data_IF_364119070012
#
_entry.id   IF_364119070012
#
_cell.length_a   1.000
_cell.length_b   1.000
_cell.length_c   1.000
_cell.angle_alpha   90.00
_cell.angle_beta   90.00
_cell.angle_gamma   90.00
#
_symmetry.space_group_name_H-M   'P 1'
#
loop_
_entity.id
_entity.type
_entity.pdbx_description
1 polymer ?
#
# COMPACT_ATOMS: atom_id res chain seq x y z
N UNK A 1 -2.89 23.57 5.52
CA UNK A 1 -4.04 23.39 4.19
C UNK A 1 -4.84 24.96 4.63
N UNK A 2 -5.65 24.71 5.39
CA UNK A 2 -6.47 26.01 6.06
C UNK A 2 -6.21 26.20 7.05
N UNK A 3 -5.11 26.09 8.18
CA UNK A 3 -4.37 26.57 9.27
C UNK A 3 -5.64 26.68 10.12
N UNK A 4 -5.58 27.83 11.18
CA UNK A 4 -6.85 28.34 12.35
C UNK A 4 -8.41 27.75 11.50
N UNK A 5 -8.78 28.55 10.65
CA UNK A 5 -9.89 28.16 9.83
C UNK A 5 -10.37 26.88 9.67
N UNK A 6 -9.49 26.18 9.34
CA UNK A 6 -9.91 24.22 9.27
C UNK A 6 -11.03 23.63 10.61
N UNK A 7 -10.35 24.97 11.78
CA UNK A 7 -11.03 24.44 13.11
C UNK A 7 -12.16 24.97 13.69
N UNK A 8 -12.62 25.99 12.38
CA UNK A 8 -14.12 26.81 12.57
C UNK A 8 -15.26 25.99 11.70
N UNK A 9 -16.19 25.23 12.05
CA UNK A 9 -16.98 24.57 11.58
C UNK A 9 -17.70 25.17 10.23
N UNK A 10 -17.97 26.35 10.31
CA UNK A 10 -18.96 26.66 8.88
C UNK A 10 -17.68 26.47 7.65
N UNK A 11 -16.25 25.98 8.01
CA UNK A 11 -15.37 26.08 6.75
C UNK A 11 -15.71 24.57 6.19
N UNK A 12 -16.44 23.63 6.66
CA UNK A 12 -16.82 22.56 6.22
C UNK A 12 -15.57 21.27 6.90
N UNK A 13 -14.44 21.83 6.74
CA UNK A 13 -12.96 20.96 7.25
C UNK A 13 -13.30 19.93 8.74
N UNK A 14 -13.40 20.70 9.04
CA UNK A 14 -14.02 19.65 10.57
C UNK A 14 -14.95 18.44 10.40
N UNK A 15 -16.52 18.52 9.78
CA UNK A 15 -17.27 17.70 9.54
C UNK A 15 -16.46 16.23 8.36
N UNK A 16 -15.69 16.94 7.80
CA UNK A 16 -15.29 15.79 6.76
C UNK A 16 -14.08 14.95 7.40
N UNK A 17 -13.37 15.55 8.32
CA UNK A 17 -12.38 14.84 9.69
C UNK A 17 -13.64 13.62 10.79
N UNK A 18 -14.81 14.30 10.86
CA UNK A 18 -15.19 13.39 12.09
C UNK A 18 -16.60 12.52 11.12
N UNK A 19 -16.88 12.83 10.09
CA UNK A 19 -17.35 12.04 9.11
C UNK A 19 -16.31 11.03 8.95
N UNK A 20 -15.00 11.21 8.38
CA UNK A 20 -14.28 10.34 7.85
C UNK A 20 -13.51 8.67 9.32
N UNK A 21 -13.65 9.12 10.52
CA UNK A 21 -13.42 8.80 12.03
C UNK A 21 -14.02 7.61 12.23
N UNK A 22 -15.68 7.40 11.33
CA UNK A 22 -16.41 6.62 11.89
C UNK A 22 -16.18 5.20 10.21
N UNK A 23 -15.27 5.58 9.54
CA UNK A 23 -14.97 4.48 9.00
C UNK A 23 -13.59 3.28 8.96
N UNK A 24 -12.87 3.63 10.18
CA UNK A 24 -12.26 2.67 10.83
C UNK A 24 -12.93 1.99 11.74
N UNK A 25 -13.92 1.91 11.87
CA UNK A 25 -14.85 1.59 13.47
C UNK A 25 -16.21 0.66 13.04
N UNK A 26 -16.99 0.90 11.54
CA UNK A 26 -18.13 0.86 11.84
C UNK A 26 -17.70 -0.79 10.41
N UNK A 27 -18.35 -1.33 10.83
CA UNK A 27 -18.63 -2.44 10.11
C UNK A 27 -17.17 -3.33 9.90
N UNK A 28 -16.62 -3.30 11.30
CA UNK A 28 -15.69 -3.78 11.94
C UNK A 28 -13.97 -3.37 11.77
N UNK A 29 -13.61 -2.88 12.89
CA UNK A 29 -12.63 -2.34 13.04
C UNK A 29 -11.44 -2.98 12.36
N UNK A 30 -9.68 -1.48 11.85
CA UNK A 30 -8.86 -1.82 11.10
C UNK A 30 -8.29 -3.10 11.71
N UNK A 31 -8.34 -3.72 13.11
CA UNK A 31 -7.85 -5.04 13.16
C UNK A 31 -8.61 -6.31 13.16
N UNK A 32 -10.01 -5.69 12.90
CA UNK A 32 -10.44 -7.14 12.62
C UNK A 32 -10.64 -7.02 10.93
N UNK A 33 -11.01 -6.63 10.01
CA UNK A 33 -10.49 -6.58 8.76
C UNK A 33 -8.63 -6.65 8.85
N UNK A 34 -7.62 -6.61 9.22
CA UNK A 34 -6.40 -6.80 9.35
C UNK A 34 -6.40 -8.81 9.57
N UNK A 35 -6.90 -9.11 10.88
CA UNK A 35 -7.23 -10.23 11.21
C UNK A 35 -7.86 -11.25 10.01
N UNK A 36 -8.90 -10.83 9.19
CA UNK A 36 -9.70 -11.55 8.13
C UNK A 36 -8.21 -11.39 6.86
N UNK A 37 -8.16 -10.44 6.34
CA UNK A 37 -6.49 -10.58 5.06
C UNK A 37 -5.75 -11.36 6.05
N UNK A 38 -5.04 -11.71 7.05
CA UNK A 38 -4.21 -12.28 7.66
C UNK A 38 -4.76 -14.09 7.77
N UNK A 39 -5.45 -14.27 8.91
CA UNK A 39 -6.24 -15.27 9.21
C UNK A 39 -7.04 -16.16 7.51
N UNK A 40 -7.71 -15.67 7.31
CA UNK A 40 -8.96 -15.98 6.10
C UNK A 40 -8.49 -15.62 5.04
N UNK A 41 -7.43 -14.92 4.71
CA UNK A 41 -7.84 -14.16 3.06
C UNK A 41 -6.09 -14.92 2.84
N UNK A 42 -5.45 -15.22 3.60
CA UNK A 42 -3.86 -15.33 3.56
C UNK A 42 -3.25 -16.83 3.96
N UNK A 43 -3.98 -17.32 5.07
CA UNK A 43 -2.99 -18.49 5.98
C UNK A 43 -3.48 -19.25 5.13
N UNK A 44 -4.93 -19.28 5.20
CA UNK A 44 -6.61 -20.37 5.21
C UNK A 44 -5.57 -21.26 3.92
N UNK A 45 -5.77 -19.86 2.94
CA UNK A 45 -4.82 -21.02 1.04
C UNK A 45 -3.71 -20.92 1.27
N UNK A 46 -2.80 -21.01 2.52
CA UNK A 46 -0.93 -20.90 2.07
C UNK A 46 -0.63 -20.00 1.37
N UNK A 47 -1.44 -18.95 1.19
CA UNK A 47 -1.13 -17.61 0.56
C UNK A 47 -1.24 -17.68 -0.88
N UNK A 48 -1.89 -18.59 -1.85
CA UNK A 48 -1.92 -19.03 -3.14
C UNK A 48 -2.84 -17.58 -3.35
N UNK A 49 -3.57 -16.99 -3.59
CA UNK A 49 -4.04 -15.87 -3.64
C UNK A 49 -3.56 -14.78 -3.62
N UNK A 50 -2.83 -14.60 -2.57
CA UNK A 50 -1.57 -13.46 -2.31
C UNK A 50 -0.69 -13.46 -3.17
N UNK A 51 -0.48 -14.69 -3.14
CA UNK A 51 0.96 -14.73 -4.27
C UNK A 51 0.54 -14.54 -5.95
N UNK A 52 -0.45 -15.10 -5.93
CA UNK A 52 -0.84 -14.87 -7.58
C UNK A 52 -1.23 -13.34 -7.41
N UNK A 53 -1.87 -12.71 -7.12
CA UNK A 53 -1.61 -10.84 -6.98
C UNK A 53 -0.44 -10.69 -6.94
N UNK A 54 0.49 -10.52 -5.86
CA UNK A 54 2.06 -10.12 -6.75
C UNK A 54 2.22 -10.23 -7.94
N UNK A 55 2.14 -11.89 -8.31
CA UNK A 55 2.94 -12.39 -9.85
C UNK A 55 1.72 -11.28 -10.79
N UNK A 56 0.52 -10.66 -11.06
CA UNK A 56 -0.10 -10.15 -11.39
C UNK A 56 0.56 -8.40 -11.62
N UNK A 57 0.98 -8.17 -10.69
CA UNK A 57 1.56 -7.13 -9.99
C UNK A 57 2.87 -6.91 -11.08
N UNK A 58 3.85 -7.76 -10.65
CA UNK A 58 4.77 -7.87 -11.35
C UNK A 58 5.15 -8.38 -12.93
N UNK A 59 4.05 -8.94 -13.31
CA UNK A 59 3.63 -9.17 -14.64
C UNK A 59 3.09 -7.70 -15.43
N UNK A 60 2.48 -6.85 -14.36
CA UNK A 60 1.63 -5.30 -15.31
C UNK A 60 2.69 -4.87 -15.20
N UNK A 61 4.14 -4.94 -14.33
CA UNK A 61 5.31 -3.34 -13.96
C UNK A 61 6.49 -4.08 -15.26
N UNK A 62 6.54 -5.26 -15.43
CA UNK A 62 7.48 -5.55 -16.61
C UNK A 62 6.48 -5.50 -17.97
N UNK A 63 5.97 -5.57 -17.89
CA UNK A 63 4.95 -4.84 -19.28
C UNK A 63 5.50 -3.25 -20.03
N UNK A 64 5.51 -2.12 -18.80
CA UNK A 64 6.19 -1.17 -19.10
C UNK A 64 7.94 -1.12 -19.46
N UNK A 65 7.94 -0.68 -20.24
CA UNK A 65 9.19 -0.63 -21.02
C UNK A 65 9.32 0.62 -21.35
N UNK A 66 10.55 1.29 -21.25
CA UNK A 66 11.20 2.52 -21.51
C UNK A 66 11.02 2.22 -23.08
N UNK A 67 10.91 3.44 -23.87
CA UNK A 67 10.72 3.83 -25.03
C UNK A 67 11.90 4.74 -25.71
N UNK A 68 12.82 4.65 -26.83
CA UNK A 68 13.47 5.32 -26.66
C UNK A 68 13.27 6.81 -27.27
N UNK A 69 13.92 7.97 -26.57
CA UNK A 69 13.87 9.54 -26.51
C UNK A 69 12.59 9.74 -25.86
N UNK A 70 12.14 9.11 -25.18
CA UNK A 70 10.67 9.58 -24.35
C UNK A 70 10.82 9.33 -23.33
N UNK A 71 11.36 10.66 -22.34
CA UNK A 71 11.44 10.68 -20.97
C UNK A 71 10.15 10.23 -19.82
N UNK A 72 9.19 10.43 -20.82
CA UNK A 72 8.21 10.29 -19.73
C UNK A 72 7.88 8.70 -19.64
N UNK A 73 8.02 7.75 -20.87
CA UNK A 73 8.64 6.76 -20.70
C UNK A 73 9.39 6.16 -19.84
N UNK A 74 10.21 6.71 -19.69
CA UNK A 74 11.74 6.26 -19.03
C UNK A 74 11.27 6.25 -17.58
N UNK A 75 10.66 8.02 -17.12
CA UNK A 75 10.02 7.86 -15.65
C UNK A 75 9.50 6.98 -15.34
N UNK A 76 8.11 6.65 -16.22
CA UNK A 76 7.18 5.48 -16.18
C UNK A 76 7.53 4.39 -15.91
N UNK A 77 8.62 4.12 -16.21
CA UNK A 77 9.32 2.64 -15.77
C UNK A 77 10.23 2.44 -15.09
N UNK A 78 10.65 3.87 -14.69
CA UNK A 78 11.15 4.01 -13.16
C UNK A 78 10.39 3.70 -12.20
N UNK A 79 9.18 3.90 -12.16
CA UNK A 79 8.25 3.75 -11.53
C UNK A 79 7.48 2.59 -11.04
N UNK A 80 7.90 1.66 -12.15
CA UNK A 80 7.10 0.04 -12.57
C UNK A 80 8.67 -0.25 -11.55
N UNK A 81 9.66 0.04 -12.02
CA UNK A 81 10.95 -1.07 -11.38
C UNK A 81 10.45 -0.64 -9.45
N UNK A 82 10.48 0.70 -9.04
CA UNK A 82 9.99 0.73 -7.95
C UNK A 82 8.93 -0.15 -7.18
N UNK A 83 7.40 -0.35 -7.94
CA UNK A 83 6.83 -1.28 -7.79
C UNK A 83 6.92 -2.85 -7.92
N UNK A 84 7.70 -3.08 -8.29
CA UNK A 84 8.51 -4.45 -8.85
C UNK A 84 9.57 -5.22 -7.49
N UNK A 85 10.30 -4.06 -7.07
CA UNK A 85 11.11 -4.05 -5.50
C UNK A 85 10.20 -3.99 -4.46
N UNK A 86 9.65 -3.43 -4.14
CA UNK A 86 8.08 -3.35 -3.12
C UNK A 86 7.34 -4.39 -3.02
N UNK A 87 7.27 -5.24 -4.53
CA UNK A 87 6.44 -6.23 -4.90
C UNK A 87 7.58 -7.46 -3.79
N UNK A 88 8.69 -7.59 -4.54
CA UNK A 88 9.60 -8.97 -3.84
C UNK A 88 9.81 -8.40 -2.40
N UNK A 89 9.81 -7.41 -1.75
CA UNK A 89 9.52 -7.07 -0.12
C UNK A 89 8.48 -7.85 0.44
N UNK A 90 7.09 -7.56 -0.24
CA UNK A 90 6.24 -7.43 -0.11
C UNK A 90 5.75 -9.65 0.32
N UNK A 91 6.52 -10.06 -0.79
CA UNK A 91 6.88 -11.24 -0.66
C UNK A 91 7.40 -12.22 0.33
N UNK A 92 8.09 -11.43 0.59
CA UNK A 92 9.26 -12.18 1.96
C UNK A 92 8.23 -12.27 3.33
N UNK A 93 7.65 -10.85 3.61
CA UNK A 93 6.89 -10.76 4.58
C UNK A 93 5.86 -11.65 4.44
N UNK A 94 5.26 -11.65 3.48
CA UNK A 94 3.77 -12.99 3.21
C UNK A 94 4.84 -14.19 3.92
N UNK A 95 5.76 -14.65 3.32
CA UNK A 95 6.40 -15.72 3.37
C UNK A 95 6.86 -15.75 4.91
N UNK A 96 7.22 -14.80 5.18
CA UNK A 96 7.43 -14.74 6.70
C UNK A 96 5.94 -15.25 7.76
N UNK A 97 4.65 -14.35 7.29
CA UNK A 97 3.87 -14.32 7.77
C UNK A 97 3.02 -16.00 8.02
N UNK A 98 3.42 -16.56 6.83
CA UNK A 98 3.36 -18.20 6.50
C UNK A 98 3.97 -18.85 7.16
N UNK A 99 5.52 -18.69 7.04
CA UNK A 99 5.88 -19.96 8.29
C UNK A 99 5.59 -19.44 9.72
N UNK A 100 5.02 -18.30 10.19
CA UNK A 100 4.53 -17.85 11.32
C UNK A 100 2.99 -18.68 11.41
N UNK A 101 2.52 -19.44 10.86
CA UNK A 101 0.95 -20.09 10.68
C UNK A 101 0.62 -20.60 11.98
N UNK A 102 1.78 -21.55 12.26
CA UNK A 102 1.42 -22.30 14.03
C UNK A 102 1.49 -21.76 15.11
N UNK A 103 1.93 -19.61 15.04
CA UNK A 103 1.89 -18.74 16.27
C UNK A 103 0.68 -18.02 15.66
N UNK A 104 -0.59 -18.16 15.83
CA UNK A 104 -1.28 -17.47 15.67
C UNK A 104 -1.37 -15.41 16.11
N UNK A 105 -0.59 -15.81 17.46
CA UNK A 105 -0.05 -14.67 18.02
C UNK A 105 0.74 -13.48 16.86
N UNK A 106 1.98 -14.53 16.78
CA UNK A 106 2.82 -13.80 15.97
C UNK A 106 2.21 -13.10 14.76
N UNK A 107 1.49 -13.99 13.77
CA UNK A 107 0.72 -13.80 12.67
C UNK A 107 -0.04 -11.99 13.17
N UNK A 108 -1.01 -12.36 14.31
CA UNK A 108 -1.70 -11.30 14.65
C UNK A 108 -0.90 -9.70 14.84
N UNK A 109 -0.03 -10.06 15.91
CA UNK A 109 0.93 -8.70 15.82
C UNK A 109 1.16 -8.16 14.62
N UNK A 110 1.46 -8.45 13.44
CA UNK A 110 1.46 -8.17 12.30
C UNK A 110 0.56 -7.34 11.22
N UNK A 111 -0.60 -7.94 11.85
CA UNK A 111 -1.72 -8.03 11.04
C UNK A 111 -1.88 -6.31 10.41
N UNK A 112 -1.92 -4.99 11.66
CA UNK A 112 -2.07 -4.16 10.84
C UNK A 112 -1.30 -3.45 9.50
N UNK A 113 0.13 -4.15 10.24
CA UNK A 113 1.26 -3.66 9.27
C UNK A 113 0.90 -4.20 7.72
N UNK A 114 0.70 -5.45 7.82
CA UNK A 114 0.22 -6.27 6.63
C UNK A 114 -0.90 -5.49 5.76
N UNK A 115 -1.80 -5.26 6.26
CA UNK A 115 -2.75 -4.21 5.46
C UNK A 115 -2.28 -3.25 5.03
N UNK A 116 -1.73 -2.29 5.89
CA UNK A 116 -1.20 -1.12 5.27
C UNK A 116 -0.20 -1.51 4.04
N UNK A 117 0.54 -2.55 4.23
CA UNK A 117 1.38 -2.47 3.52
C UNK A 117 0.85 -2.91 1.76
N UNK A 118 0.07 -3.61 1.79
CA UNK A 118 -0.97 -4.57 1.14
C UNK A 118 -1.53 -3.11 0.29
N UNK A 119 -2.34 -2.50 1.14
CA UNK A 119 -2.62 -1.12 0.68
C UNK A 119 -1.98 -0.35 -0.18
N UNK A 120 -0.94 -0.04 0.56
CA UNK A 120 0.16 0.86 -0.58
C UNK A 120 0.70 0.25 -1.69
N UNK A 121 1.14 -0.85 -1.36
CA UNK A 121 1.54 -1.82 -2.71
C UNK A 121 0.25 -2.04 -4.07
N UNK A 122 -0.82 -1.79 -3.51
CA UNK A 122 -1.64 -2.11 -4.60
C UNK A 122 -1.95 -0.82 -5.21
N UNK A 123 -2.18 0.31 -4.06
CA UNK A 123 -2.32 1.38 -5.09
C UNK A 123 -0.99 1.94 -5.52
N UNK A 124 -0.15 2.06 -5.45
CA UNK A 124 0.94 1.85 -6.32
C UNK A 124 0.91 1.40 -7.49
N UNK A 125 0.83 0.22 -7.67
CA UNK A 125 0.49 -0.67 -8.61
C UNK A 125 -0.73 0.34 -9.67
N UNK A 126 -1.82 0.44 -9.24
CA UNK A 126 -2.76 0.92 -9.74
C UNK A 126 -2.36 2.58 -10.16
N UNK A 127 -1.19 3.25 -9.05
CA UNK A 127 -0.90 4.56 -10.22
C UNK A 127 -0.52 4.51 -11.21
N UNK A 128 1.08 3.78 -11.43
CA UNK A 128 1.38 2.81 -12.28
C UNK A 128 0.93 2.93 -13.67
N UNK A 129 -0.11 2.04 -13.29
CA UNK A 129 -0.78 1.77 -14.39
C UNK A 129 -1.71 2.33 -15.20
N UNK A 130 -2.39 3.73 -14.13
CA UNK A 130 -2.98 4.92 -14.87
C UNK A 130 -1.95 5.55 -15.31
N UNK A 131 -0.82 5.81 -15.03
CA UNK A 131 0.35 6.96 -15.44
C UNK A 131 0.77 5.94 -16.84
N UNK A 132 0.94 4.78 -16.92
CA UNK A 132 1.06 4.21 -18.30
C UNK A 132 -0.01 4.10 -19.52
N UNK A 133 -0.91 4.47 -19.02
CA UNK A 133 -3.12 4.67 -20.02
C UNK A 133 -2.86 5.69 -20.57
N UNK A 134 -1.94 6.87 -19.19
CA UNK A 134 -2.39 7.71 -19.58
C UNK A 134 -1.15 8.96 -20.60
N UNK A 135 0.17 8.25 -20.67
CA UNK A 135 0.73 8.18 -21.64
C UNK A 135 0.45 7.70 -22.99
N UNK A 136 -0.13 6.78 -22.93
CA UNK A 136 -0.72 5.95 -24.29
C UNK A 136 -1.24 7.28 -24.69
N UNK A 137 -2.55 7.52 -23.64
CA UNK A 137 -3.78 8.89 -24.72
C UNK A 137 -3.07 9.99 -25.04
N UNK A 138 -2.25 10.19 -24.08
CA UNK A 138 -1.83 11.22 -24.92
C UNK A 138 -0.64 11.70 -25.99
N UNK A 139 -0.60 10.60 -26.61
CA UNK A 139 -0.27 10.68 -27.85
C UNK A 139 -1.42 10.36 -29.38
N UNK A 140 -2.51 10.48 -28.39
CA UNK A 140 -3.67 10.94 -29.71
C UNK A 140 -4.27 12.20 -30.28
N UNK A 141 -4.91 12.33 -31.32
CA UNK A 141 -5.62 13.82 -31.58
C UNK A 141 -6.56 14.04 -31.01
N UNK A 142 -6.44 15.40 -30.30
CA UNK A 142 -7.58 15.94 -29.36
C UNK A 142 -7.16 15.54 -28.04
N UNK A 143 -6.36 14.93 -27.07
CA UNK A 143 -6.05 14.46 -25.88
C UNK A 143 -5.74 15.71 -25.42
N UNK A 144 -6.33 15.41 -23.79
CA UNK A 144 -6.61 16.71 -22.59
C UNK A 144 -4.71 16.19 -22.12
N UNK A 145 -3.89 16.92 -22.86
CA UNK A 145 -2.55 16.80 -22.47
C UNK A 145 -2.56 17.59 -20.78
N UNK A 146 -2.91 18.31 -19.95
CA UNK A 146 -2.58 18.84 -18.58
C UNK A 146 -3.48 17.49 -18.19
N UNK A 147 -4.37 17.15 -18.77
CA UNK A 147 -4.69 16.26 -17.31
C UNK A 147 -3.77 14.90 -17.31
N UNK A 148 -3.58 14.43 -18.93
CA UNK A 148 -2.58 13.05 -18.84
C UNK A 148 -1.92 13.36 -17.98
N UNK A 149 -0.84 14.15 -18.48
CA UNK A 149 0.25 14.28 -17.71
C UNK A 149 0.15 14.54 -15.93
N UNK A 150 -0.82 15.47 -15.55
CA UNK A 150 -0.90 15.55 -14.11
C UNK A 150 -1.18 13.62 -13.55
N UNK A 151 -1.88 12.99 -14.09
CA UNK A 151 -1.86 11.91 -13.43
C UNK A 151 -0.81 11.02 -13.46
N UNK A 152 0.57 10.91 -14.43
CA UNK A 152 1.65 10.56 -14.26
C UNK A 152 2.88 11.22 -12.98
N UNK A 153 2.07 12.02 -13.02
CA UNK A 153 2.99 13.45 -11.74
C UNK A 153 2.26 12.69 -10.77
N UNK A 154 0.88 12.77 -10.32
CA UNK A 154 0.23 12.27 -9.32
C UNK A 154 0.92 10.69 -8.95
N UNK A 155 0.92 10.11 -9.96
CA UNK A 155 1.76 8.59 -9.33
C UNK A 155 3.24 8.57 -9.20
N UNK A 156 3.96 9.59 -10.07
CA UNK A 156 5.63 9.85 -9.07
C UNK A 156 5.66 10.46 -8.03
N UNK A 157 4.63 11.24 -7.45
CA UNK A 157 4.26 11.69 -6.39
C UNK A 157 3.98 10.77 -5.08
N UNK A 158 3.10 9.67 -5.34
CA UNK A 158 2.72 8.56 -4.67
C UNK A 158 3.88 7.44 -4.79
N UNK A 159 4.71 7.31 -5.97
CA UNK A 159 5.53 6.22 -6.07
C UNK A 159 7.07 6.70 -5.32
N UNK A 160 6.96 8.15 -4.85
CA UNK A 160 8.44 8.46 -4.15
C UNK A 160 8.25 8.90 -2.96
N UNK A 161 6.73 9.20 -2.51
CA UNK A 161 6.35 9.62 -0.94
C UNK A 161 5.69 8.66 -0.45
N UNK A 162 5.06 7.81 -0.83
CA UNK A 162 4.17 6.99 -0.03
C UNK A 162 4.74 5.60 0.07
N UNK A 163 5.29 4.80 -1.50
CA UNK A 163 5.86 3.24 -1.31
C UNK A 163 6.96 3.25 -0.53
N UNK A 164 7.87 3.87 -0.45
CA UNK A 164 8.76 3.59 0.71
C UNK A 164 8.39 3.02 1.81
N UNK A 165 6.96 3.50 2.35
CA UNK A 165 6.73 2.73 3.76
C UNK A 165 6.49 1.16 3.27
N UNK A 166 6.18 1.04 2.01
CA UNK A 166 6.06 -0.62 1.81
C UNK A 166 6.97 -1.45 2.12
N UNK A 167 8.28 -1.11 2.11
CA UNK A 167 9.94 -1.18 2.49
C UNK A 167 9.64 -1.79 3.97
N UNK A 168 9.25 -0.39 4.88
CA UNK A 168 9.34 -0.41 5.82
C UNK A 168 8.24 -0.96 7.13
N UNK A 169 7.43 -1.26 6.34
CA UNK A 169 6.01 -2.04 6.94
C UNK A 169 6.96 -4.05 6.65
N UNK A 170 6.93 -4.00 5.30
CA UNK A 170 7.73 -5.22 5.51
C UNK A 170 8.48 -5.64 6.42
N UNK A 171 10.07 -5.06 6.43
CA UNK A 171 10.82 -5.24 7.60
C UNK A 171 10.08 -5.06 9.21
N UNK A 172 9.10 -4.42 9.07
CA UNK A 172 8.35 -4.98 10.97
C UNK A 172 7.55 -6.10 10.47
N UNK A 173 7.15 -6.30 9.74
CA UNK A 173 6.42 -7.90 9.75
C UNK A 173 7.47 -8.61 9.96
N UNK A 174 8.61 -8.93 9.16
CA UNK A 174 9.67 -9.74 9.28
C UNK A 174 10.00 -9.65 10.61
N UNK A 175 10.50 -8.63 11.62
CA UNK A 175 11.54 -8.60 12.49
C UNK A 175 11.13 -8.19 13.78
N UNK A 176 9.68 -7.51 13.73
CA UNK A 176 8.69 -6.95 14.54
C UNK A 176 8.42 -7.30 15.62
N UNK A 177 7.83 -9.00 15.22
CA UNK A 177 6.53 -9.42 15.65
C UNK A 177 7.11 -10.29 17.47
N UNK A 178 8.39 -10.31 17.60
CA UNK A 178 8.76 -11.36 18.67
C UNK A 178 9.13 -9.91 19.66
N UNK A 179 9.46 -8.81 19.46
CA UNK A 179 9.66 -7.43 20.15
C UNK A 179 7.86 -7.11 20.66
N UNK A 180 7.24 -7.00 19.89
CA UNK A 180 5.94 -6.59 20.83
C UNK A 180 5.54 -7.85 21.56
N UNK A 181 5.80 -8.97 21.18
CA UNK A 181 5.32 -10.36 22.15
C UNK A 181 5.74 -10.35 23.38
N UNK A 182 7.44 -10.14 23.67
CA UNK A 182 7.83 -9.77 24.43
C UNK A 182 7.42 -8.70 25.79
N UNK A 183 6.38 -8.11 25.18
CA UNK A 183 5.96 -7.21 26.57
C UNK A 183 5.01 -7.75 27.38
N UNK A 184 5.62 -7.87 28.52
CA UNK A 184 4.66 -8.52 29.48
C UNK A 184 3.15 -7.62 30.22
N UNK A 185 2.60 -8.54 30.44
CA UNK A 185 1.15 -6.92 30.59
C UNK A 185 1.46 -6.33 31.76
N UNK A 186 2.15 -7.04 33.15
CA UNK A 186 2.71 -5.94 34.37
C UNK A 186 3.58 -4.79 33.80
N UNK A 187 4.22 -4.67 32.19
CA UNK A 187 5.20 -3.62 32.27
C UNK A 187 4.00 -2.42 31.16
N UNK A 188 2.33 -2.61 31.23
CA UNK A 188 1.45 -1.81 30.68
C UNK A 188 0.38 -1.57 32.06
N UNK A 189 1.30 -1.86 33.14
CA UNK A 189 0.46 -1.47 34.04
C UNK A 189 0.60 -0.03 34.52
N UNK A 190 -0.35 1.20 34.32
CA UNK A 190 -0.19 2.12 35.18
C UNK A 190 -0.17 2.42 36.19
N UNK A 191 1.62 2.87 37.05
CA UNK A 191 1.60 2.78 38.24
C UNK A 191 0.53 4.15 38.93
#
# INVERSE_FOLDING_TARGET
>A
VHGGMGFIEETGAAQHYRDARILPIYEGTTAIQANDLVFRKTLRDGGASVMALLDDITADMNAITPEHDDEAAAQIAAMAARVIHATDNARHAIQHLLAAANSPRKAAASGHHFVMMMGMLTGGWQMVRGAAIARKQSQTDGADVNFLSTRWTLADVFITQRMPQVDALAETIMKGDEAVLAIAADMLAVQ
#
